data_IF_442942692137
#
_entry.id   IF_442942692137
#
_cell.length_a   1.000
_cell.length_b   1.000
_cell.length_c   1.000
_cell.angle_alpha   90.00
_cell.angle_beta   90.00
_cell.angle_gamma   90.00
#
_symmetry.space_group_name_H-M   'P 1'
#
loop_
_entity.id
_entity.type
_entity.pdbx_description
1 polymer ?
#
# COMPACT_ATOMS: atom_id res chain seq x y z
N UNK A 1 39.27 6.28 -5.78
CA UNK A 1 38.77 7.49 -5.25
C UNK A 1 37.20 7.12 -4.97
N UNK A 2 37.94 7.31 -3.47
CA UNK A 2 36.34 6.56 -2.40
C UNK A 2 35.10 7.99 -2.73
N UNK A 3 34.27 7.35 -3.48
CA UNK A 3 33.18 7.36 -3.85
C UNK A 3 32.07 7.26 -2.59
N UNK A 4 31.20 8.66 -2.02
CA UNK A 4 30.46 8.07 -0.69
C UNK A 4 28.96 8.10 -1.35
N UNK A 5 28.74 6.78 -1.00
CA UNK A 5 27.36 6.75 -1.08
C UNK A 5 26.74 6.67 -0.11
N UNK A 6 25.50 7.63 0.03
CA UNK A 6 24.24 7.42 1.16
C UNK A 6 23.28 7.21 0.82
N UNK A 7 22.48 6.06 1.57
CA UNK A 7 21.42 5.27 1.75
C UNK A 7 20.37 6.21 2.23
N UNK A 8 19.65 6.57 2.32
CA UNK A 8 18.72 7.59 3.50
C UNK A 8 16.97 6.93 3.36
N UNK A 9 17.02 6.72 4.52
CA UNK A 9 15.54 6.04 5.13
C UNK A 9 14.29 7.06 5.69
N UNK A 10 13.78 7.44 5.00
CA UNK A 10 12.21 7.92 6.10
C UNK A 10 11.09 6.66 6.33
N UNK A 11 11.06 6.26 7.89
CA UNK A 11 10.35 5.26 8.03
C UNK A 11 8.85 5.17 8.25
N UNK A 12 8.22 4.53 7.23
CA UNK A 12 6.90 4.64 6.98
C UNK A 12 6.47 2.72 6.85
N UNK A 13 5.19 2.49 7.71
CA UNK A 13 5.03 0.96 8.04
C UNK A 13 4.01 1.12 6.12
N UNK A 14 3.31 1.82 5.62
CA UNK A 14 2.95 1.73 4.17
C UNK A 14 4.01 2.38 3.08
N UNK A 15 4.73 3.54 3.50
CA UNK A 15 5.48 4.54 3.21
C UNK A 15 6.61 4.54 3.22
N UNK A 16 7.26 3.56 3.39
CA UNK A 16 9.05 3.81 3.36
C UNK A 16 9.53 4.66 2.09
N UNK A 17 10.09 5.95 2.33
CA UNK A 17 10.82 6.69 1.63
C UNK A 17 12.33 6.31 1.97
N UNK A 18 12.61 6.57 0.57
CA UNK A 18 14.37 6.07 0.47
C UNK A 18 14.61 7.44 -0.87
N UNK A 19 16.16 7.86 -0.32
CA UNK A 19 16.85 8.42 -1.25
C UNK A 19 18.32 8.41 -1.20
N UNK A 20 18.51 7.35 -2.69
CA UNK A 20 20.09 6.82 -2.68
C UNK A 20 20.98 8.18 -3.31
N UNK A 21 21.98 8.74 -2.53
CA UNK A 21 22.90 9.50 -3.09
C UNK A 21 24.76 9.11 -3.06
N UNK A 22 24.79 10.20 -4.24
CA UNK A 22 26.76 9.55 -4.51
C UNK A 22 26.91 10.86 -4.51
N UNK A 23 27.86 11.19 -4.06
CA UNK A 23 28.61 12.55 -3.80
C UNK A 23 30.57 11.76 -3.82
N UNK A 24 30.74 12.55 -5.37
CA UNK A 24 32.51 11.95 -5.35
C UNK A 24 33.25 13.30 -4.61
N UNK A 25 34.35 12.67 -3.54
CA UNK A 25 35.49 13.14 -2.58
C UNK A 25 36.11 14.70 -2.92
N UNK A 26 36.39 14.52 -4.59
CA UNK A 26 36.95 15.80 -4.91
C UNK A 26 36.06 16.47 -5.72
N UNK A 27 34.44 16.19 -5.60
CA UNK A 27 33.79 17.16 -6.82
C UNK A 27 32.71 17.60 -5.80
N UNK A 28 31.74 18.95 -5.83
CA UNK A 28 31.07 19.56 -4.96
C UNK A 28 29.73 19.05 -5.60
N UNK A 29 29.71 17.74 -6.66
CA UNK A 29 28.83 17.59 -7.47
C UNK A 29 28.02 16.48 -6.33
N UNK A 30 26.59 16.11 -6.16
CA UNK A 30 25.90 15.69 -5.69
C UNK A 30 24.80 14.80 -6.52
N UNK A 31 24.74 13.33 -6.70
CA UNK A 31 23.95 12.97 -7.56
C UNK A 31 23.15 12.14 -6.98
N UNK A 32 21.67 12.20 -7.34
CA UNK A 32 20.29 11.18 -7.13
C UNK A 32 20.76 9.77 -7.92
N UNK A 33 20.98 8.83 -7.08
CA UNK A 33 20.89 7.22 -7.52
C UNK A 33 19.77 6.85 -8.36
N UNK A 34 18.78 6.89 -7.06
CA UNK A 34 17.80 6.06 -6.84
C UNK A 34 16.93 7.30 -5.76
N UNK A 35 15.57 7.37 -5.93
CA UNK A 35 14.51 8.31 -5.23
C UNK A 35 13.28 7.73 -5.44
N UNK A 36 12.51 7.33 -4.15
CA UNK A 36 10.98 6.52 -4.14
C UNK A 36 10.49 6.40 -3.14
N UNK A 37 9.29 6.16 -2.96
CA UNK A 37 8.47 5.16 -1.95
C UNK A 37 8.18 4.59 -2.57
N UNK A 38 8.56 3.01 -1.04
CA UNK A 38 8.15 1.42 -0.90
C UNK A 38 6.96 1.15 -0.57
N UNK A 39 5.79 0.49 -0.87
CA UNK A 39 4.60 0.14 -0.28
C UNK A 39 5.28 -1.12 0.71
N UNK A 40 5.22 -1.78 1.92
CA UNK A 40 5.53 -2.32 2.61
C UNK A 40 4.55 -2.77 2.90
N UNK A 41 3.12 -3.17 2.74
CA UNK A 41 2.29 -3.67 2.37
C UNK A 41 2.15 -4.71 1.44
N UNK A 42 2.73 -4.07 0.13
CA UNK A 42 2.13 -4.78 -0.75
C UNK A 42 3.57 -4.81 -1.39
N UNK A 43 4.23 -6.55 -2.11
CA UNK A 43 5.09 -6.51 -2.46
C UNK A 43 5.23 -6.56 -4.11
N UNK A 44 3.88 -6.89 -4.51
CA UNK A 44 3.71 -7.05 -5.96
C UNK A 44 3.67 -5.94 -6.22
N UNK A 45 3.89 -5.26 -7.74
CA UNK A 45 3.00 -4.01 -8.47
C UNK A 45 1.71 -4.90 -8.40
N UNK A 46 0.97 -3.26 -8.64
CA UNK A 46 -0.49 -3.87 -8.66
C UNK A 46 -0.90 -4.68 -10.21
N UNK A 47 -1.17 -5.71 -10.36
CA UNK A 47 -1.09 -6.44 -11.30
C UNK A 47 -2.52 -5.79 -11.80
N UNK A 48 -2.44 -4.62 -12.95
CA UNK A 48 -3.41 -3.96 -13.28
C UNK A 48 -4.02 -5.18 -14.55
N UNK A 49 -4.97 -5.93 -14.10
CA UNK A 49 -5.60 -7.00 -14.58
C UNK A 49 -6.89 -6.04 -14.89
N UNK A 50 -6.89 -5.29 -15.75
CA UNK A 50 -7.62 -4.46 -16.80
C UNK A 50 -8.75 -5.46 -17.53
N UNK A 51 -9.60 -6.27 -16.22
CA UNK A 51 -10.77 -6.78 -16.50
C UNK A 51 -11.90 -5.74 -17.04
N UNK A 52 -12.60 -6.15 -17.74
CA UNK A 52 -13.74 -5.22 -18.22
C UNK A 52 -14.71 -5.88 -18.14
N UNK A 53 -15.94 -5.52 -18.09
CA UNK A 53 -17.57 -5.95 -17.42
C UNK A 53 -17.63 -6.51 -19.06
N UNK A 54 -18.04 -7.15 -19.26
CA UNK A 54 -18.80 -7.87 -20.12
C UNK A 54 -20.34 -8.30 -20.58
N UNK A 55 -21.05 -7.61 -19.63
CA UNK A 55 -22.56 -8.15 -19.57
C UNK A 55 -23.07 -6.87 -20.61
N UNK A 56 -23.83 -7.48 -21.30
CA UNK A 56 -24.53 -7.11 -22.29
C UNK A 56 -25.16 -5.44 -22.26
N UNK A 57 -25.15 -4.80 -22.80
CA UNK A 57 -25.95 -2.77 -22.78
C UNK A 57 -27.25 -3.42 -23.48
N UNK A 58 -28.38 -3.14 -22.65
CA UNK A 58 -29.66 -3.24 -23.10
C UNK A 58 -30.04 -2.18 -24.29
N UNK A 59 -30.09 -2.34 -25.59
CA UNK A 59 -29.88 -1.32 -26.49
C UNK A 59 -31.63 -1.30 -26.93
N UNK A 60 -32.24 -0.53 -27.08
CA UNK A 60 -33.82 -0.70 -27.64
C UNK A 60 -33.97 -0.88 -29.15
N UNK A 61 -32.67 -0.61 -30.16
CA UNK A 61 -32.67 -0.73 -31.22
C UNK A 61 -32.13 -2.17 -31.53
N UNK A 62 -32.31 -2.62 -32.83
CA UNK A 62 -32.02 -3.61 -33.49
C UNK A 62 -30.61 -3.71 -33.93
N UNK A 63 -29.65 -3.44 -33.09
CA UNK A 63 -28.32 -3.28 -33.36
C UNK A 63 -27.47 -4.29 -32.78
N UNK A 64 -26.55 -4.95 -32.96
CA UNK A 64 -25.68 -5.96 -32.44
C UNK A 64 -25.64 -5.51 -31.03
N UNK A 65 -25.78 -6.87 -30.10
CA UNK A 65 -25.73 -6.64 -28.59
C UNK A 65 -24.36 -5.93 -28.12
N UNK A 66 -24.23 -5.03 -27.78
CA UNK A 66 -22.71 -3.81 -27.03
C UNK A 66 -22.34 -4.40 -25.61
N UNK A 67 -20.96 -5.33 -25.25
CA UNK A 67 -20.37 -4.91 -24.24
C UNK A 67 -20.11 -4.05 -23.41
N UNK A 68 -20.32 -4.01 -21.87
CA UNK A 68 -20.30 -3.02 -21.22
C UNK A 68 -19.07 -2.23 -21.43
N UNK A 69 -17.74 -2.90 -21.53
CA UNK A 69 -16.45 -2.32 -21.64
C UNK A 69 -16.29 -1.48 -20.20
N UNK A 70 -17.15 -1.09 -19.27
CA UNK A 70 -16.42 -0.61 -18.07
C UNK A 70 -15.31 -1.21 -17.10
N UNK A 71 -14.43 -0.90 -16.17
CA UNK A 71 -13.83 -1.21 -15.50
C UNK A 71 -14.57 -2.41 -14.61
N UNK A 72 -14.10 -3.62 -14.56
CA UNK A 72 -14.85 -4.61 -13.34
C UNK A 72 -14.17 -4.40 -12.29
N UNK A 73 -15.28 -4.49 -11.23
CA UNK A 73 -15.19 -4.16 -9.86
C UNK A 73 -15.25 -5.72 -8.98
N UNK A 74 -16.16 -5.96 -9.44
CA UNK A 74 -16.48 -7.89 -9.12
C UNK A 74 -16.01 -8.88 -9.88
N UNK A 75 -15.56 -10.16 -10.18
CA UNK A 75 -15.57 -11.30 -10.38
C UNK A 75 -16.61 -12.69 -9.73
N UNK A 76 -16.69 -13.25 -10.22
CA UNK A 76 -17.47 -14.51 -9.59
C UNK A 76 -16.99 -15.60 -10.62
N UNK A 77 -16.24 -16.72 -9.81
CA UNK A 77 -15.69 -18.03 -10.28
C UNK A 77 -16.82 -19.32 -10.19
N UNK A 78 -17.32 -19.54 -11.50
CA UNK A 78 -17.97 -20.60 -11.50
C UNK A 78 -17.77 -22.02 -11.13
N UNK A 79 -18.14 -22.61 -9.65
CA UNK A 79 -17.65 -23.74 -10.04
C UNK A 79 -18.12 -24.62 -10.19
N UNK A 80 -17.43 -25.92 -11.22
CA UNK A 80 -18.09 -26.85 -12.14
C UNK A 80 -18.63 -27.73 -11.18
N UNK A 81 -20.19 -27.93 -10.28
CA UNK A 81 -20.42 -29.06 -9.93
C UNK A 81 -20.88 -29.96 -10.96
N UNK A 82 -19.75 -30.91 -10.40
CA UNK A 82 -20.22 -32.47 -11.21
C UNK A 82 -21.69 -32.48 -11.12
N UNK A 83 -22.92 -32.33 -12.14
CA UNK A 83 -24.12 -32.67 -12.64
C UNK A 83 -24.07 -33.85 -13.60
N UNK A 84 -23.67 -35.05 -12.80
CA UNK A 84 -23.98 -36.16 -13.62
C UNK A 84 -25.19 -36.34 -14.73
N UNK A 85 -24.95 -35.75 -15.81
CA UNK A 85 -25.71 -35.64 -17.03
C UNK A 85 -25.61 -37.22 -17.56
N UNK A 86 -26.23 -37.74 -17.30
CA UNK A 86 -25.90 -39.21 -17.82
C UNK A 86 -26.36 -39.11 -19.31
N UNK A 87 -25.26 -39.18 -20.31
CA UNK A 87 -26.06 -39.22 -21.81
C UNK A 87 -25.18 -40.46 -22.04
N UNK A 88 -25.92 -41.83 -22.16
CA UNK A 88 -25.96 -42.92 -22.82
C UNK A 88 -25.80 -42.52 -24.50
N UNK A 89 -25.01 -43.31 -24.70
CA UNK A 89 -24.19 -44.38 -26.34
C UNK A 89 -22.52 -43.23 -26.57
N UNK A 90 -21.99 -43.80 -26.62
CA UNK A 90 -20.64 -44.30 -27.95
C UNK A 90 -20.63 -43.03 -28.42
N UNK A 91 -18.89 -42.31 -28.12
CA UNK A 91 -17.96 -42.14 -29.12
C UNK A 91 -16.71 -41.49 -28.47
N UNK A 92 -16.03 -42.56 -27.92
CA UNK A 92 -14.75 -41.85 -27.02
C UNK A 92 -13.76 -41.08 -28.03
N UNK A 93 -14.31 -39.82 -27.63
CA UNK A 93 -13.29 -38.74 -27.71
C UNK A 93 -12.95 -38.05 -26.41
N UNK A 94 -11.66 -37.25 -25.43
CA UNK A 94 -11.20 -36.47 -24.68
C UNK A 94 -12.09 -35.90 -24.01
N UNK A 95 -12.97 -36.31 -23.10
CA UNK A 95 -13.33 -35.41 -22.07
C UNK A 95 -12.59 -34.15 -21.23
N UNK A 96 -12.35 -32.81 -22.25
CA UNK A 96 -11.44 -31.74 -21.50
C UNK A 96 -12.71 -31.17 -20.69
N UNK A 97 -12.03 -31.83 -19.57
CA UNK A 97 -12.86 -31.06 -17.92
C UNK A 97 -13.41 -29.04 -18.51
N UNK A 98 -14.55 -28.98 -18.46
CA UNK A 98 -14.69 -27.30 -18.62
C UNK A 98 -13.86 -26.47 -17.59
N UNK A 99 -12.88 -25.89 -17.72
CA UNK A 99 -12.29 -24.70 -16.65
C UNK A 99 -13.31 -23.84 -16.14
N UNK A 100 -13.11 -23.71 -14.84
CA UNK A 100 -14.15 -23.00 -14.32
C UNK A 100 -13.99 -21.36 -14.95
N UNK A 101 -15.41 -21.12 -15.45
CA UNK A 101 -15.35 -19.74 -15.98
C UNK A 101 -15.71 -18.72 -14.51
N UNK A 102 -14.57 -17.23 -15.09
CA UNK A 102 -14.54 -16.27 -14.22
C UNK A 102 -15.28 -15.13 -14.92
N UNK A 103 -16.42 -14.43 -14.20
CA UNK A 103 -17.04 -13.49 -14.99
C UNK A 103 -17.07 -12.43 -14.30
N UNK A 104 -17.01 -11.26 -14.95
CA UNK A 104 -16.08 -10.07 -14.38
C UNK A 104 -17.71 -8.85 -14.61
N UNK A 105 -17.24 -8.12 -13.52
CA UNK A 105 -18.97 -7.08 -13.57
C UNK A 105 -17.96 -5.89 -13.00
N UNK A 106 -18.78 -4.73 -13.77
CA UNK A 106 -18.64 -3.35 -13.16
C UNK A 106 -19.67 -2.79 -11.82
N UNK A 107 -19.70 -2.04 -11.63
CA UNK A 107 -20.44 -1.93 -10.32
C UNK A 107 -21.91 -1.67 -10.16
N UNK A 108 -22.50 -0.93 -11.43
CA UNK A 108 -23.56 -1.25 -11.62
C UNK A 108 -24.46 -2.11 -12.36
N UNK A 109 -23.36 -3.28 -12.92
CA UNK A 109 -24.17 -4.43 -13.23
C UNK A 109 -24.11 -5.65 -12.49
N UNK A 110 -23.01 -5.43 -11.40
CA UNK A 110 -23.11 -6.37 -10.11
C UNK A 110 -24.37 -5.79 -9.46
N UNK A 111 -24.82 -4.67 -9.01
CA UNK A 111 -25.65 -4.27 -8.01
C UNK A 111 -27.21 -4.25 -8.86
N UNK A 112 -27.31 -4.78 -9.90
CA UNK A 112 -28.46 -4.65 -11.06
C UNK A 112 -28.57 -6.76 -11.02
N UNK A 113 -27.73 -7.35 -10.98
CA UNK A 113 -27.52 -8.93 -11.29
C UNK A 113 -28.01 -9.52 -9.47
N UNK A 114 -29.68 -9.97 -9.93
CA UNK A 114 -30.07 -10.48 -8.73
C UNK A 114 -29.62 -11.94 -7.94
N UNK A 115 -28.98 -12.55 -9.57
CA UNK A 115 -28.38 -13.59 -8.77
C UNK A 115 -27.64 -14.07 -8.23
N UNK A 116 -26.55 -13.13 -8.07
CA UNK A 116 -25.33 -12.98 -7.06
C UNK A 116 -25.14 -11.96 -5.75
N UNK A 117 -24.28 -11.79 -5.04
CA UNK A 117 -24.52 -10.94 -3.70
C UNK A 117 -23.53 -10.30 -3.67
N UNK A 118 -23.93 -8.61 -3.46
CA UNK A 118 -22.28 -8.01 -3.00
C UNK A 118 -21.98 -8.32 -2.07
N UNK A 119 -20.71 -8.40 -1.64
CA UNK A 119 -20.32 -8.84 -0.53
C UNK A 119 -20.13 -7.50 0.65
N UNK A 120 -20.76 -7.75 1.85
CA UNK A 120 -21.11 -6.77 2.79
C UNK A 120 -20.71 -7.16 4.11
N UNK A 121 -19.96 -6.57 4.77
CA UNK A 121 -19.66 -6.77 6.67
C UNK A 121 -20.15 -7.64 7.15
N UNK A 122 -22.21 -7.98 7.32
CA UNK A 122 -23.04 -8.44 7.59
C UNK A 122 -23.12 -9.90 7.49
N UNK A 123 -22.20 -10.28 6.27
CA UNK A 123 -21.98 -11.70 5.76
C UNK A 123 -20.77 -12.06 6.79
N UNK A 124 -19.92 -11.38 6.94
CA UNK A 124 -18.77 -12.22 7.49
C UNK A 124 -18.99 -12.74 8.93
N UNK A 125 -18.19 -13.82 9.36
CA UNK A 125 -18.62 -14.92 10.03
C UNK A 125 -18.07 -13.69 11.71
N UNK A 126 -18.06 -13.07 11.92
CA UNK A 126 -17.60 -12.20 12.58
C UNK A 126 -18.67 -11.27 13.07
N UNK A 127 -19.66 -11.00 11.95
CA UNK A 127 -21.37 -9.94 12.11
C UNK A 127 -22.28 -11.18 12.43
N UNK A 128 -22.02 -12.54 11.86
CA UNK A 128 -22.75 -13.44 12.08
C UNK A 128 -23.02 -14.08 13.56
N UNK A 129 -22.09 -14.22 14.02
CA UNK A 129 -21.44 -14.74 15.18
C UNK A 129 -21.85 -13.72 16.57
N UNK A 130 -22.24 -12.41 16.10
CA UNK A 130 -23.30 -11.16 17.08
C UNK A 130 -24.60 -11.43 16.93
N UNK A 131 -25.22 -12.14 15.75
CA UNK A 131 -26.65 -11.93 16.27
C UNK A 131 -27.41 -13.07 16.55
N UNK A 132 -28.38 -13.07 17.54
CA UNK A 132 -29.13 -13.99 18.26
C UNK A 132 -29.71 -14.71 17.24
N UNK A 133 -30.15 -15.84 17.89
CA UNK A 133 -30.80 -16.99 16.87
C UNK A 133 -31.64 -16.70 16.16
N UNK A 134 -32.95 -15.98 16.47
CA UNK A 134 -33.90 -15.42 15.67
C UNK A 134 -33.61 -14.11 14.39
N UNK A 135 -32.23 -13.82 14.70
CA UNK A 135 -32.32 -13.02 13.54
C UNK A 135 -31.12 -14.02 12.47
N UNK A 136 -30.99 -14.86 12.54
CA UNK A 136 -29.78 -16.39 11.90
C UNK A 136 -31.11 -17.06 11.40
N UNK A 137 -32.18 -17.56 11.93
CA UNK A 137 -33.35 -17.88 11.49
C UNK A 137 -34.11 -17.17 10.51
N UNK A 138 -34.65 -15.89 10.90
CA UNK A 138 -34.74 -14.62 9.86
C UNK A 138 -34.06 -14.71 8.63
N UNK A 139 -32.47 -15.10 8.71
CA UNK A 139 -31.54 -14.69 7.11
C UNK A 139 -31.65 -15.98 6.88
N UNK A 140 -32.01 -17.35 6.99
CA UNK A 140 -32.37 -18.71 7.16
C UNK A 140 -33.51 -18.75 6.03
N UNK A 141 -34.30 -18.19 6.42
CA UNK A 141 -35.80 -18.61 5.75
C UNK A 141 -35.77 -17.08 4.46
N UNK A 142 -34.77 -16.04 4.68
CA UNK A 142 -35.07 -14.85 3.89
C UNK A 142 -34.08 -15.62 2.31
N UNK A 143 -33.26 -16.22 2.25
CA UNK A 143 -32.44 -16.74 1.48
C UNK A 143 -32.98 -18.26 1.27
N UNK A 144 -34.19 -19.12 1.62
CA UNK A 144 -34.76 -20.38 1.10
C UNK A 144 -33.28 -21.07 1.12
N UNK A 145 -32.22 -21.47 2.18
CA UNK A 145 -31.68 -22.37 2.56
C UNK A 145 -32.04 -23.27 3.08
N UNK A 146 -31.90 -24.48 2.50
CA UNK A 146 -32.39 -26.10 3.18
C UNK A 146 -32.01 -26.44 4.63
N UNK A 147 -32.84 -26.27 5.50
CA UNK A 147 -32.27 -27.64 6.78
C UNK A 147 -32.33 -28.70 6.70
N UNK A 148 -31.25 -29.22 7.13
CA UNK A 148 -31.69 -30.89 6.81
C UNK A 148 -32.10 -31.19 7.74
N UNK A 149 -33.14 -32.25 7.98
CA UNK A 149 -34.26 -32.60 9.05
C UNK A 149 -33.21 -33.31 9.87
N UNK A 150 -31.99 -33.90 9.79
CA UNK A 150 -31.38 -34.92 10.50
C UNK A 150 -30.47 -34.26 11.37
N UNK A 151 -30.50 -33.02 11.31
CA UNK A 151 -28.89 -32.47 12.55
C UNK A 151 -29.91 -31.07 13.15
N UNK A 152 -29.17 -31.16 14.39
CA UNK A 152 -29.42 -30.57 15.60
C UNK A 152 -29.00 -29.20 15.49
N UNK A 153 -30.14 -28.35 15.11
CA UNK A 153 -29.71 -27.08 14.81
C UNK A 153 -29.56 -26.25 15.80
N UNK A 154 -27.84 -26.14 16.09
CA UNK A 154 -27.47 -25.37 17.02
C UNK A 154 -27.20 -23.83 16.37
N UNK A 155 -26.98 -22.57 17.12
CA UNK A 155 -26.62 -21.36 16.31
C UNK A 155 -25.22 -21.43 15.72
N UNK A 156 -24.63 -22.18 15.93
CA UNK A 156 -22.83 -22.59 14.90
C UNK A 156 -23.20 -23.28 13.79
N UNK A 157 -24.49 -24.05 13.60
CA UNK A 157 -24.60 -24.66 12.62
C UNK A 157 -25.65 -23.57 11.64
N UNK A 158 -26.15 -22.78 12.21
CA UNK A 158 -26.94 -21.47 11.50
C UNK A 158 -25.70 -20.79 11.12
N UNK A 159 -24.99 -20.37 11.55
CA UNK A 159 -23.49 -19.53 11.10
C UNK A 159 -22.82 -20.02 10.25
N UNK A 160 -22.51 -21.39 10.10
CA UNK A 160 -21.46 -22.61 9.03
C UNK A 160 -22.56 -22.24 7.59
N UNK A 161 -24.27 -22.40 7.88
CA UNK A 161 -24.86 -22.42 6.53
C UNK A 161 -24.44 -20.97 6.12
N UNK A 162 -24.86 -19.98 6.82
CA UNK A 162 -25.28 -18.58 6.04
C UNK A 162 -23.71 -17.74 5.41
N UNK A 163 -22.59 -18.58 6.21
CA UNK A 163 -21.38 -18.13 5.82
C UNK A 163 -21.15 -19.09 4.64
N UNK A 164 -21.33 -19.83 4.21
CA UNK A 164 -21.09 -21.51 2.66
C UNK A 164 -22.51 -20.61 2.35
N UNK A 165 -23.27 -20.46 2.47
CA UNK A 165 -24.47 -19.92 0.99
C UNK A 165 -23.87 -18.39 0.70
N UNK A 166 -22.98 -17.05 2.10
CA UNK A 166 -22.48 -16.25 1.40
C UNK A 166 -21.17 -16.55 0.44
N UNK A 167 -20.46 -17.47 0.95
CA UNK A 167 -19.38 -17.79 0.19
C UNK A 167 -19.39 -18.07 -1.04
N UNK A 168 -21.02 -18.76 -1.66
CA UNK A 168 -21.40 -19.60 -2.95
C UNK A 168 -22.14 -18.37 -3.94
N UNK A 169 -22.61 -17.60 -3.41
CA UNK A 169 -23.24 -16.67 -3.66
C UNK A 169 -23.08 -15.07 -4.23
N UNK A 170 -21.95 -15.15 -3.16
CA UNK A 170 -21.19 -13.51 -3.33
C UNK A 170 -20.63 -13.86 -4.10
N UNK A 171 -20.11 -11.88 -5.11
CA UNK A 171 -19.23 -11.88 -5.77
C UNK A 171 -17.61 -11.91 -4.69
N UNK A 172 -16.60 -11.99 -5.37
CA UNK A 172 -14.76 -11.68 -4.76
C UNK A 172 -15.05 -10.13 -5.95
N UNK A 173 -14.35 -9.61 -4.65
CA UNK A 173 -13.88 -8.11 -4.85
C UNK A 173 -12.61 -8.83 -5.93
N UNK A 174 -12.46 -8.07 -7.40
CA UNK A 174 -11.19 -7.78 -7.96
C UNK A 174 -10.64 -7.48 -7.07
N UNK A 175 -9.28 -8.09 -6.31
CA UNK A 175 -8.45 -7.19 -5.83
C UNK A 175 -7.38 -7.16 -6.70
N UNK A 176 -7.32 -5.56 -6.27
CA UNK A 176 -5.95 -5.16 -6.83
C UNK A 176 -5.06 -5.63 -5.63
N UNK A 177 -3.90 -6.54 -6.27
CA UNK A 177 -3.10 -7.60 -5.23
C UNK A 177 -3.18 -6.54 -4.02
N UNK A 178 -3.49 -5.58 -3.40
CA UNK A 178 -3.56 -5.15 -2.11
C UNK A 178 -5.04 -5.68 -1.22
N UNK A 179 -5.13 -6.68 0.13
CA UNK A 179 -6.13 -6.88 0.87
C UNK A 179 -6.68 -5.42 0.72
N UNK A 180 -7.84 -4.66 0.48
CA UNK A 180 -8.41 -3.67 0.99
C UNK A 180 -8.41 -2.53 2.51
N UNK A 181 -8.74 -3.88 3.02
CA UNK A 181 -8.86 -4.06 4.64
C UNK A 181 -7.46 -4.24 5.27
N UNK A 182 -6.34 -4.59 4.46
CA UNK A 182 -5.00 -4.97 5.10
C UNK A 182 -4.36 -3.34 5.45
N UNK A 183 -4.51 -2.78 6.75
CA UNK A 183 -4.28 -1.53 7.01
C UNK A 183 -2.71 -1.76 7.78
N UNK A 184 -1.73 -0.59 8.00
CA UNK A 184 -0.74 -1.00 8.57
C UNK A 184 -0.74 -1.23 10.04
N UNK A 185 -1.86 -1.48 10.29
CA UNK A 185 -2.02 -1.66 12.16
C UNK A 185 -2.12 -2.96 12.24
N UNK A 186 -2.95 -3.71 11.05
CA UNK A 186 -3.19 -4.67 11.38
C UNK A 186 -2.03 -6.12 10.50
N UNK A 187 -1.17 -5.70 9.75
CA UNK A 187 -0.51 -7.01 9.26
C UNK A 187 0.44 -6.93 10.07
N UNK A 188 0.86 -8.25 10.48
CA UNK A 188 2.34 -8.59 10.91
C UNK A 188 3.65 -8.38 11.01
N UNK A 189 4.40 -8.27 11.85
CA UNK A 189 5.88 -7.75 11.59
C UNK A 189 6.68 -8.52 10.87
N UNK A 190 6.23 -10.22 10.88
CA UNK A 190 7.35 -11.01 10.38
C UNK A 190 6.79 -11.14 9.12
N UNK A 191 5.50 -10.35 8.63
CA UNK A 191 5.13 -10.36 7.02
C UNK A 191 5.70 -9.39 6.78
N UNK A 192 5.60 -8.06 7.65
CA UNK A 192 6.98 -6.46 7.39
C UNK A 192 7.82 -6.91 6.79
N UNK A 193 8.68 -7.65 8.05
CA UNK A 193 10.05 -8.28 6.86
C UNK A 193 10.50 -9.01 6.15
N UNK A 194 9.66 -9.72 5.88
CA UNK A 194 9.80 -10.95 4.65
C UNK A 194 9.50 -9.60 3.49
N UNK A 195 8.73 -9.02 3.59
CA UNK A 195 8.50 -8.09 2.60
C UNK A 195 9.37 -6.62 2.46
N UNK A 196 10.21 -6.59 3.45
CA UNK A 196 11.09 -5.66 3.49
C UNK A 196 12.57 -6.23 2.27
N UNK A 197 12.51 -7.53 2.96
CA UNK A 197 13.65 -8.50 2.44
C UNK A 197 13.25 -8.13 0.95
N UNK A 198 12.03 -9.09 0.69
CA UNK A 198 11.74 -9.19 -0.72
C UNK A 198 11.75 -7.68 -1.18
N UNK A 199 11.60 -6.70 -0.68
CA UNK A 199 11.41 -5.22 -1.81
C UNK A 199 12.71 -5.21 -2.00
N UNK A 200 13.64 -4.68 -0.87
CA UNK A 200 14.79 -4.42 -1.03
C UNK A 200 15.85 -5.54 -1.73
N UNK A 201 15.56 -6.76 -1.94
CA UNK A 201 16.33 -7.47 -3.05
C UNK A 201 15.75 -7.02 -4.45
N UNK A 202 14.78 -6.83 -4.41
CA UNK A 202 14.33 -6.38 -6.21
C UNK A 202 14.81 -4.95 -6.78
N UNK A 203 16.04 -4.05 -5.64
CA UNK A 203 16.28 -2.99 -5.56
C UNK A 203 17.48 -2.80 -6.27
N UNK A 204 17.88 -3.42 -7.50
CA UNK A 204 18.95 -3.82 -8.44
C UNK A 204 19.93 -2.69 -7.93
N UNK A 205 19.73 -1.06 -8.02
CA UNK A 205 20.50 0.17 -7.86
C UNK A 205 21.20 0.08 -6.28
N UNK A 206 20.65 -0.47 -5.61
CA UNK A 206 21.39 -0.77 -4.46
C UNK A 206 22.24 -1.24 -4.52
N UNK A 207 22.08 -2.50 -4.92
CA UNK A 207 23.23 -3.80 -5.00
C UNK A 207 24.43 -3.58 -5.83
N UNK A 208 23.99 -2.48 -7.14
CA UNK A 208 24.81 -2.64 -8.31
C UNK A 208 25.90 -1.21 -7.24
N UNK A 209 25.52 -0.56 -7.08
CA UNK A 209 26.56 0.58 -6.46
C UNK A 209 26.66 0.63 -4.96
N UNK A 210 26.12 -0.58 -4.42
CA UNK A 210 26.98 -0.58 -2.47
C UNK A 210 27.05 0.58 -1.78
N UNK A 211 25.66 0.73 -0.92
CA UNK A 211 25.90 1.86 0.05
C UNK A 211 27.19 1.96 0.66
N UNK A 212 27.96 2.71 1.24
CA UNK A 212 29.10 3.40 1.98
C UNK A 212 28.30 3.52 3.25
N UNK A 213 27.09 4.48 3.04
CA UNK A 213 26.66 4.71 4.76
C UNK A 213 24.74 4.55 4.25
N UNK A 214 24.27 3.83 5.26
CA UNK A 214 22.98 3.60 5.36
C UNK A 214 22.34 4.37 6.66
N UNK A 215 21.75 5.36 6.48
CA UNK A 215 20.98 6.52 7.21
C UNK A 215 19.65 6.37 7.50
N UNK A 216 18.76 6.27 8.69
CA UNK A 216 17.65 6.03 9.27
C UNK A 216 17.46 7.15 10.13
N UNK A 217 16.06 7.88 10.16
CA UNK A 217 15.26 8.31 10.66
C UNK A 217 15.23 8.13 12.43
N UNK A 218 16.02 8.84 13.57
CA UNK A 218 15.85 7.70 14.93
C UNK A 218 13.99 8.32 15.16
N UNK A 219 13.67 6.71 15.74
CA UNK A 219 12.42 6.84 16.40
C UNK A 219 12.06 6.70 17.60
N UNK A 220 11.90 7.73 17.83
CA UNK A 220 12.11 7.88 19.63
C UNK A 220 10.90 7.78 20.31
N UNK A 221 9.90 7.90 19.88
CA UNK A 221 8.29 7.92 20.79
C UNK A 221 8.47 6.56 20.77
N UNK A 222 7.37 5.83 22.32
CA UNK A 222 7.01 4.89 22.48
C UNK A 222 5.79 4.32 22.37
N UNK A 223 4.82 5.14 21.08
CA UNK A 223 4.46 4.84 20.58
C UNK A 223 4.48 4.35 19.28
N UNK A 224 5.64 4.53 18.49
CA UNK A 224 6.31 4.01 17.69
C UNK A 224 6.58 2.44 17.46
N UNK A 225 6.31 1.97 18.82
CA UNK A 225 7.36 0.26 18.74
C UNK A 225 6.96 -0.77 17.17
N UNK A 226 6.54 -0.44 16.28
CA UNK A 226 6.06 -0.74 15.08
C UNK A 226 7.26 0.21 14.13
N UNK A 227 7.35 0.82 14.19
CA UNK A 227 8.24 2.04 13.57
C UNK A 227 9.64 1.46 13.76
N UNK A 228 9.91 1.39 15.25
CA UNK A 228 11.49 0.73 15.86
C UNK A 228 11.20 -0.67 15.38
N UNK A 229 10.52 -1.90 15.03
CA UNK A 229 10.89 -3.15 14.85
C UNK A 229 11.29 -2.75 13.43
N UNK A 230 10.51 -2.28 12.80
CA UNK A 230 11.00 -1.38 10.87
C UNK A 230 12.06 -1.40 11.07
N UNK A 231 12.34 -0.57 11.62
CA UNK A 231 14.06 0.12 12.03
C UNK A 231 15.10 -0.93 11.91
N UNK A 232 14.57 -1.43 13.11
CA UNK A 232 15.81 -2.68 13.31
C UNK A 232 15.63 -4.13 12.71
N UNK A 233 14.64 -4.57 11.83
CA UNK A 233 14.35 -5.07 10.53
C UNK A 233 15.32 -4.84 9.36
N UNK A 234 15.20 -3.65 8.97
CA UNK A 234 16.19 -2.91 8.18
C UNK A 234 17.04 -2.57 8.00
N UNK A 235 17.51 -2.45 9.53
CA UNK A 235 18.78 -2.73 10.19
C UNK A 235 19.59 -4.05 9.83
N UNK A 236 18.91 -4.83 10.21
CA UNK A 236 19.70 -6.31 10.17
C UNK A 236 19.79 -6.53 8.68
N UNK A 237 18.80 -6.39 8.17
CA UNK A 237 19.03 -6.63 6.62
C UNK A 237 19.89 -5.95 6.03
N UNK A 238 20.60 -4.92 6.16
CA UNK A 238 21.69 -3.94 5.51
C UNK A 238 22.86 -4.41 6.77
N UNK A 239 23.08 -5.34 7.39
CA UNK A 239 24.45 -5.56 8.39
C UNK A 239 24.88 -6.83 7.71
N UNK A 240 23.64 -7.68 7.33
CA UNK A 240 23.70 -8.68 6.19
C UNK A 240 24.15 -7.89 5.12
N UNK A 241 23.45 -7.96 4.27
CA UNK A 241 23.97 -7.19 2.76
C UNK A 241 24.92 -6.57 2.76
N UNK A 242 25.44 -5.71 3.51
CA UNK A 242 27.00 -5.11 3.02
C UNK A 242 27.07 -4.76 4.62
N UNK A 243 27.95 -5.62 4.76
CA UNK A 243 28.59 -6.22 6.17
C UNK A 243 29.85 -4.55 6.81
N UNK A 244 30.68 -3.79 5.83
CA UNK A 244 31.12 -2.85 5.19
C UNK A 244 30.88 -1.61 5.74
N UNK A 245 29.23 -1.35 5.20
CA UNK A 245 28.66 -0.27 5.11
C UNK A 245 28.57 0.49 6.65
N UNK A 246 28.57 1.68 6.95
CA UNK A 246 28.13 2.62 8.40
C UNK A 246 27.06 2.56 8.17
N UNK A 247 26.05 2.07 9.37
CA UNK A 247 24.99 2.47 9.88
C UNK A 247 24.28 3.49 11.08
N UNK A 248 23.71 4.59 10.73
CA UNK A 248 23.27 5.72 11.74
C UNK A 248 21.98 5.61 11.78
N UNK A 249 21.73 6.18 13.09
CA UNK A 249 20.33 6.55 13.48
C UNK A 249 20.21 7.97 13.65
N UNK A 250 19.67 8.79 12.98
CA UNK A 250 19.54 10.33 12.49
C UNK A 250 18.60 10.98 13.48
N UNK A 251 18.52 11.74 14.13
CA UNK A 251 17.57 12.72 14.80
C UNK A 251 16.76 13.45 13.32
N UNK A 252 15.14 13.84 13.69
CA UNK A 252 14.72 14.10 12.25
C UNK A 252 14.26 15.69 12.95
N UNK A 253 15.51 16.50 13.78
CA UNK A 253 15.46 17.62 14.04
C UNK A 253 16.72 18.28 13.09
N UNK A 254 17.27 17.24 12.57
CA UNK A 254 18.84 17.58 11.36
C UNK A 254 18.75 17.89 10.35
N UNK A 255 17.25 17.57 10.03
CA UNK A 255 17.26 18.17 8.16
C UNK A 255 16.88 18.84 7.87
N UNK A 256 16.46 19.76 9.07
CA UNK A 256 15.89 21.21 8.83
C UNK A 256 16.79 22.18 9.47
N UNK A 257 17.76 21.76 10.05
CA UNK A 257 18.62 22.58 11.15
C UNK A 257 19.60 23.72 10.49
N UNK A 258 19.74 23.67 9.13
CA UNK A 258 20.39 24.05 8.28
C UNK A 258 19.90 24.98 7.48
N UNK A 259 18.64 25.09 7.25
CA UNK A 259 17.97 25.59 6.07
C UNK A 259 17.37 27.01 6.80
N UNK A 260 17.70 28.16 6.22
CA UNK A 260 16.80 29.03 6.48
C UNK A 260 15.41 29.28 6.66
N UNK A 261 14.76 29.42 7.34
CA UNK A 261 13.26 29.93 6.82
C UNK A 261 13.10 30.97 5.83
N UNK A 262 12.54 30.80 4.30
CA UNK A 262 12.10 31.87 3.67
C UNK A 262 11.28 32.39 4.01
N UNK A 263 10.77 33.33 4.71
CA UNK A 263 9.81 33.96 4.83
C UNK A 263 9.04 34.74 3.99
N UNK A 264 8.20 34.36 3.46
CA UNK A 264 6.80 34.55 2.71
C UNK A 264 5.93 34.93 3.58
N UNK A 265 5.85 36.16 4.47
CA UNK A 265 5.29 36.95 4.74
C UNK A 265 5.28 38.28 5.98
N UNK A 266 5.40 39.28 6.17
CA UNK A 266 5.51 39.93 6.95
C UNK A 266 4.96 39.65 7.84
N UNK A 267 5.55 39.12 9.20
CA UNK A 267 4.73 39.42 10.29
C UNK A 267 4.02 40.63 10.90
N UNK A 268 2.87 40.28 10.92
CA UNK A 268 1.70 41.47 11.78
C UNK A 268 2.21 41.19 12.85
N UNK A 269 2.93 42.18 13.86
CA UNK A 269 3.13 42.13 15.37
C UNK A 269 1.80 42.63 15.75
N UNK A 270 1.06 41.79 16.12
CA UNK A 270 -0.30 41.70 17.37
C UNK A 270 -0.08 41.36 18.48
N UNK A 271 -0.21 42.26 19.25
CA UNK A 271 -0.18 41.59 20.82
C UNK A 271 -0.86 39.99 21.15
N UNK A 272 -0.17 39.25 21.86
CA UNK A 272 -0.52 38.12 22.28
C UNK A 272 -1.66 37.59 23.67
N UNK A 273 -3.13 37.48 23.29
CA UNK A 273 -3.88 36.79 23.85
C UNK A 273 -3.36 35.66 24.81
N UNK A 274 -3.10 35.71 25.47
CA UNK A 274 -3.04 34.18 26.56
C UNK A 274 -4.20 33.09 26.58
N UNK A 275 -4.49 32.19 25.71
CA UNK A 275 -5.06 31.51 25.92
C UNK A 275 -4.79 29.78 25.34
N UNK A 276 -4.91 28.56 25.68
CA UNK A 276 -3.93 27.59 26.29
C UNK A 276 -3.81 26.52 24.76
N UNK A 277 -3.04 26.38 24.66
CA UNK A 277 -2.30 24.99 24.70
C UNK A 277 -2.22 24.15 23.77
N UNK A 278 -3.30 23.84 22.74
CA UNK A 278 -3.23 22.16 22.22
C UNK A 278 -3.48 22.84 20.50
N UNK A 279 -3.23 23.44 20.05
CA UNK A 279 -3.11 24.22 19.08
C UNK A 279 -2.20 24.28 17.91
N UNK A 280 -0.99 24.40 19.22
CA UNK A 280 0.10 25.26 18.35
C UNK A 280 0.72 24.06 17.66
N UNK A 281 0.78 22.54 18.74
CA UNK A 281 1.68 21.58 17.74
C UNK A 281 1.29 20.70 16.66
N UNK A 282 0.49 20.88 16.31
CA UNK A 282 -0.41 20.51 14.83
C UNK A 282 -0.12 21.48 13.62
N UNK A 283 0.10 22.93 14.18
CA UNK A 283 0.57 23.98 13.44
C UNK A 283 1.95 23.51 13.07
N UNK A 284 2.82 23.50 14.05
CA UNK A 284 4.17 24.01 13.69
C UNK A 284 4.49 22.48 13.38
N UNK A 285 4.27 21.03 13.11
CA UNK A 285 3.99 19.98 12.74
C UNK A 285 3.78 19.95 10.85
N UNK A 286 2.58 20.73 10.95
CA UNK A 286 2.53 21.06 9.07
C UNK A 286 3.43 22.10 8.44
N UNK A 287 3.71 23.39 9.61
CA UNK A 287 4.76 23.81 8.57
C UNK A 287 6.06 23.35 8.22
N UNK A 288 6.52 22.48 9.24
CA UNK A 288 7.84 21.46 9.33
C UNK A 288 7.69 20.61 7.96
N UNK A 289 6.35 20.33 7.40
CA UNK A 289 6.44 19.40 6.39
C UNK A 289 6.34 20.25 5.45
N UNK A 290 5.56 21.43 5.65
CA UNK A 290 5.83 22.20 4.06
C UNK A 290 6.92 22.54 3.65
N UNK A 291 7.53 23.16 4.87
CA UNK A 291 9.16 24.15 4.72
C UNK A 291 10.23 22.62 3.89
N UNK A 292 9.82 21.27 4.78
CA UNK A 292 10.78 20.22 3.88
C UNK A 292 10.61 20.44 2.36
N UNK A 293 9.07 20.53 2.21
CA UNK A 293 9.12 20.40 0.57
C UNK A 293 9.57 21.51 -0.07
N UNK A 294 9.58 22.67 0.59
CA UNK A 294 10.14 24.28 0.16
C UNK A 294 11.56 23.85 -0.22
N UNK A 295 12.22 23.40 0.63
CA UNK A 295 13.34 23.52 0.49
C UNK A 295 14.35 22.37 -0.02
N UNK A 296 13.74 20.95 -0.42
CA UNK A 296 14.02 20.41 -1.78
C UNK A 296 13.69 20.56 -2.57
N UNK A 297 12.30 21.84 -3.12
CA UNK A 297 12.39 22.13 -4.18
C UNK A 297 13.70 23.04 -4.44
N UNK A 298 13.72 24.31 -3.72
CA UNK A 298 14.91 24.61 -3.98
C UNK A 298 16.56 24.08 -4.22
N UNK A 299 16.34 22.88 -3.45
CA UNK A 299 17.63 22.98 -3.61
C UNK A 299 17.79 21.78 -5.29
N UNK A 300 16.75 21.39 -5.71
CA UNK A 300 16.85 20.45 -6.90
C UNK A 300 16.80 21.72 -7.74
N UNK A 301 16.67 22.91 -7.87
CA UNK A 301 16.03 24.12 -8.63
C UNK A 301 17.90 25.02 -8.76
N UNK A 302 18.54 24.94 -7.79
CA UNK A 302 19.96 25.14 -7.65
C UNK A 302 20.93 24.65 -8.03
N UNK A 303 20.96 23.04 -7.98
CA UNK A 303 21.92 22.14 -8.39
C UNK A 303 21.41 21.84 -9.21
N UNK A 304 22.32 21.95 -10.72
CA UNK A 304 22.06 21.53 -11.90
C UNK A 304 22.00 19.47 -12.09
N UNK A 305 23.08 19.26 -11.35
CA UNK A 305 22.73 17.20 -11.18
C UNK A 305 21.72 16.77 -10.64
N UNK A 306 21.12 17.73 -9.79
CA UNK A 306 19.59 17.55 -9.17
C UNK A 306 18.31 17.69 -10.13
N UNK A 307 18.53 18.53 -11.33
CA UNK A 307 17.27 19.21 -11.31
C UNK A 307 16.56 18.45 -12.12
N UNK A 308 17.06 17.18 -12.83
CA UNK A 308 16.40 16.08 -13.49
C UNK A 308 15.64 15.41 -12.89
N UNK A 309 15.32 15.62 -11.37
CA UNK A 309 14.62 14.93 -10.57
C UNK A 309 13.11 15.38 -10.36
N UNK A 310 13.48 17.47 -10.28
CA UNK A 310 12.20 17.70 -10.36
C UNK A 310 11.23 17.31 -10.49
N UNK A 311 10.76 17.12 -11.79
CA UNK A 311 9.81 16.51 -12.39
C UNK A 311 8.95 15.03 -11.37
N UNK A 312 9.87 14.32 -11.41
CA UNK A 312 9.74 12.90 -10.42
C UNK A 312 9.36 13.31 -9.16
N UNK A 313 9.74 14.44 -8.39
CA UNK A 313 9.42 15.19 -6.98
C UNK A 313 7.27 15.62 -7.37
N UNK A 314 8.13 16.42 -7.76
CA UNK A 314 6.64 17.17 -8.30
C UNK A 314 5.42 16.45 -8.81
N UNK A 315 5.37 15.34 -9.54
CA UNK A 315 4.53 14.75 -9.80
C UNK A 315 3.64 13.55 -8.58
N UNK A 316 4.87 12.83 -7.30
CA UNK A 316 4.53 12.81 -6.59
C UNK A 316 3.37 13.57 -5.64
N UNK A 317 2.26 13.87 -5.77
CA UNK A 317 0.88 14.44 -5.27
C UNK A 317 1.05 14.05 -3.58
N UNK A 318 0.78 12.88 -3.44
CA UNK A 318 0.02 12.59 -2.01
C UNK A 318 1.12 12.00 -0.71
N UNK A 319 3.04 12.12 -1.16
CA UNK A 319 3.76 11.65 -0.45
C UNK A 319 4.80 12.60 -0.85
N UNK A 320 4.71 13.38 -1.01
CA UNK A 320 5.88 14.61 -1.17
C UNK A 320 6.82 14.98 -0.13
N UNK A 321 6.19 14.87 1.42
CA UNK A 321 6.95 15.24 2.42
C UNK A 321 7.54 14.23 2.69
N UNK A 322 7.36 12.90 2.42
CA UNK A 322 8.07 11.28 2.80
C UNK A 322 9.50 11.39 1.97
N UNK A 323 9.37 11.76 0.52
CA UNK A 323 10.39 11.92 -0.09
C UNK A 323 11.40 13.26 0.30
N UNK A 324 10.66 14.42 0.48
CA UNK A 324 11.53 15.60 1.25
C UNK A 324 12.45 15.24 1.59
N UNK A 325 11.87 14.18 3.18
CA UNK A 325 12.33 14.47 4.36
C UNK A 325 13.37 13.17 4.33
N UNK A 326 13.76 11.93 3.63
CA UNK A 326 14.74 11.67 3.16
C UNK A 326 15.56 12.18 2.62
N UNK A 327 15.55 12.73 1.26
CA UNK A 327 16.06 13.47 0.46
C UNK A 327 16.84 14.43 1.66
N UNK A 328 16.47 15.28 2.36
CA UNK A 328 16.95 16.51 3.22
C UNK A 328 17.67 15.52 4.38
N UNK A 329 17.55 14.57 4.63
CA UNK A 329 18.28 13.82 5.40
C UNK A 329 19.35 13.27 5.19
N UNK A 330 19.22 13.24 4.15
CA UNK A 330 20.60 12.46 3.10
C UNK A 330 21.47 13.66 2.94
N UNK A 331 20.78 14.83 2.30
CA UNK A 331 21.91 16.56 1.85
C UNK A 331 22.22 16.63 2.92
N UNK A 332 21.50 16.79 4.54
CA UNK A 332 22.22 17.17 5.65
C UNK A 332 23.18 16.29 6.15
N UNK A 333 23.37 15.03 5.80
CA UNK A 333 24.46 13.86 6.18
C UNK A 333 25.46 14.22 5.55
N UNK A 334 25.26 14.68 3.80
CA UNK A 334 26.20 15.03 3.19
C UNK A 334 27.53 15.67 3.35
N UNK A 335 26.79 17.08 3.86
CA UNK A 335 26.99 18.38 3.82
C UNK A 335 27.57 18.49 5.49
N UNK A 336 27.08 17.87 6.48
CA UNK A 336 27.37 18.15 7.91
C UNK A 336 27.82 17.36 8.47
N UNK A 337 28.06 16.05 8.40
CA UNK A 337 28.65 14.63 9.21
C UNK A 337 29.73 14.36 8.68
N UNK A 338 29.48 13.88 7.08
CA UNK A 338 30.85 13.24 6.68
C UNK A 338 31.97 14.15 6.37
N UNK A 339 33.19 14.46 6.64
CA UNK A 339 34.12 15.05 6.51
C UNK A 339 34.50 15.01 5.18
N UNK A 340 35.11 16.40 5.14
CA UNK A 340 35.22 16.99 3.83
C UNK A 340 36.67 16.22 3.77
N UNK A 341 36.89 15.13 2.55
CA UNK A 341 37.81 14.46 2.41
C UNK A 341 39.41 15.58 1.34
#
# INVERSE_FOLDING_TARGET
MNQQRILSFDIGIKNLAYCFLEKEASLPNTKILDWKIVDLLNTEPPVTHNHVCKCLLSTSTKKVPKECGKKAKYQYTTSVSNSSFRVSSEEATRSVCPLPETLYFCESHAKNNKTYLIPKKSHEESSLNKLKREGLDKLITEYNISLDASTKITKKVLVDLLRNYYTKKSYTLISTNADPNMTANKIDMITIGRNIKHIMDKLEIITTYNPTHIIMENQISTMASRMKTIQGELTMYFIMKFPNAHIEYISSANKLKHFTPVSTTPVSTTPVSTTPVSTTTNKKYRQHKQDAIVYTQQILQTTPELSTWIQAFNTNTTKKDDLADCFLQGIWYLRFRLPLV
#
